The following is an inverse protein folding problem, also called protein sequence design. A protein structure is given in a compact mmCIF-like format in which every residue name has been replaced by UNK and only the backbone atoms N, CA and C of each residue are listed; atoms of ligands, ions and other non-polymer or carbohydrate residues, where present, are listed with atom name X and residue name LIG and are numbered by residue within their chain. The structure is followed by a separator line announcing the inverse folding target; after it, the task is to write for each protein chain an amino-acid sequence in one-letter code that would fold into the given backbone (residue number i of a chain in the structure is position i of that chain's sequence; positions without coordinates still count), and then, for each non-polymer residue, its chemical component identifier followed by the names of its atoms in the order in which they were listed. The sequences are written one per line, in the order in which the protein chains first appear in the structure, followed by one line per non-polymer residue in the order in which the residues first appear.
data_IF_884124724813
#
_entry.id   IF_884124724813
#
_cell.length_a   1.000
_cell.length_b   1.000
_cell.length_c   1.000
_cell.angle_alpha   90.00
_cell.angle_beta   90.00
_cell.angle_gamma   90.00
#
_symmetry.space_group_name_H-M   'P 1'
#
loop_
_entity.id
_entity.type
_entity.pdbx_description
1 polymer ?
#
# COMPACT_ATOMS: atom_id res chain seq x y z
N UNK A 1 10.37 -6.07 -9.52
CA UNK A 1 9.48 -5.20 -10.11
C UNK A 1 8.22 -4.91 -9.28
N UNK A 2 7.44 -3.69 -9.41
CA UNK A 2 6.40 -3.75 -8.24
C UNK A 2 5.10 -4.83 -8.71
N UNK A 3 4.41 -4.77 -8.23
CA UNK A 3 2.93 -5.46 -8.10
C UNK A 3 2.29 -4.06 -9.00
N UNK A 4 1.62 -4.70 -10.03
CA UNK A 4 0.64 -3.51 -10.55
C UNK A 4 -0.76 -2.74 -8.92
N UNK A 5 -0.05 -1.65 -9.16
CA UNK A 5 -1.47 -0.78 -8.67
C UNK A 5 -2.79 -0.94 -8.86
N UNK A 6 -3.60 -1.56 -8.69
CA UNK A 6 -4.89 -1.74 -8.95
C UNK A 6 -5.73 -1.11 -8.54
N UNK A 7 -7.10 -0.40 -9.01
CA UNK A 7 -8.09 0.42 -8.20
C UNK A 7 -9.48 -1.00 -8.32
N UNK A 8 -9.67 -1.16 -6.83
CA UNK A 8 -10.75 -1.97 -7.10
C UNK A 8 -12.17 -1.00 -7.16
N UNK A 9 -12.03 0.24 -6.14
CA UNK A 9 -13.31 0.64 -5.75
C UNK A 9 -13.49 2.39 -6.07
N UNK A 10 -14.22 3.00 -6.03
CA UNK A 10 -14.39 4.73 -6.00
C UNK A 10 -15.59 4.68 -5.02
N UNK A 11 -15.58 5.34 -4.18
CA UNK A 11 -16.38 5.71 -2.64
C UNK A 11 -17.45 6.77 -3.53
N UNK A 12 -18.50 6.94 -3.81
CA UNK A 12 -19.67 7.82 -4.94
C UNK A 12 -19.49 8.72 -4.58
N UNK A 13 -19.20 9.30 -2.66
CA UNK A 13 -19.74 10.92 -2.50
C UNK A 13 -18.30 11.55 -1.93
N UNK A 14 -17.19 10.44 -1.47
CA UNK A 14 -16.13 11.32 -1.24
C UNK A 14 -14.93 11.31 -2.22
N UNK A 15 -15.37 10.36 -3.18
CA UNK A 15 -14.29 10.34 -4.23
C UNK A 15 -13.35 9.63 -3.89
N UNK A 16 -12.74 8.93 -2.85
CA UNK A 16 -11.74 7.87 -2.27
C UNK A 16 -11.71 6.87 -2.88
N UNK A 17 -10.50 6.09 -3.57
CA UNK A 17 -10.66 4.61 -4.32
C UNK A 17 -9.98 3.89 -3.19
N UNK A 18 -10.41 2.50 -3.29
CA UNK A 18 -9.58 1.38 -2.84
C UNK A 18 -9.07 0.89 -3.88
N UNK A 19 -7.37 0.25 -3.46
CA UNK A 19 -6.63 -0.05 -4.30
C UNK A 19 -5.76 -1.19 -4.06
N UNK A 20 -5.23 -2.30 -4.53
CA UNK A 20 -4.42 -3.18 -3.75
C UNK A 20 -3.20 -2.79 -4.69
N UNK A 21 -2.18 -3.49 -4.20
CA UNK A 21 -1.18 -4.26 -4.95
C UNK A 21 -0.31 -5.20 -4.08
N UNK A 22 0.11 -6.32 -4.83
CA UNK A 22 0.59 -7.84 -4.57
C UNK A 22 2.07 -6.89 -4.28
N UNK A 23 2.63 -7.54 -2.97
CA UNK A 23 4.22 -7.10 -3.24
C UNK A 23 5.13 -8.76 -3.75
N UNK A 24 5.65 -7.74 -4.91
CA UNK A 24 6.12 -9.40 -5.38
C UNK A 24 7.41 -9.98 -4.49
N UNK A 25 8.69 -11.11 -4.42
CA UNK A 25 9.50 -11.68 -3.71
C UNK A 25 10.32 -10.65 -3.39
N UNK A 26 10.75 -10.28 -4.44
CA UNK A 26 12.10 -9.18 -4.20
C UNK A 26 11.64 -7.80 -3.93
N UNK A 27 10.22 -7.06 -3.26
CA UNK A 27 10.19 -5.72 -3.56
C UNK A 27 11.16 -5.00 -2.17
N UNK A 28 11.55 -4.16 -2.79
CA UNK A 28 12.33 -3.00 -1.50
C UNK A 28 11.98 -2.95 -0.11
N UNK A 29 10.53 -3.02 -0.03
CA UNK A 29 10.12 -3.42 1.31
C UNK A 29 9.63 -4.20 1.77
N UNK A 30 9.93 -5.69 1.43
CA UNK A 30 10.08 -6.65 2.00
C UNK A 30 10.96 -6.79 3.11
N UNK A 31 10.18 -7.62 4.41
CA UNK A 31 11.34 -7.01 5.49
C UNK A 31 11.48 -5.48 6.55
N UNK A 32 10.94 -4.72 5.75
CA UNK A 32 10.43 -3.20 6.62
C UNK A 32 9.02 -3.37 7.55
N UNK A 33 9.75 -2.55 9.02
CA UNK A 33 8.54 -2.35 9.73
C UNK A 33 7.44 -1.10 8.48
N UNK A 34 6.13 -1.86 8.84
CA UNK A 34 5.10 -0.40 8.28
C UNK A 34 4.83 0.62 9.31
N UNK A 35 5.30 0.81 10.04
CA UNK A 35 5.99 2.40 11.25
C UNK A 35 6.95 3.21 10.10
N UNK A 36 8.37 2.65 9.85
CA UNK A 36 8.68 3.13 9.07
C UNK A 36 8.98 3.55 7.60
N UNK A 37 7.33 3.01 7.29
CA UNK A 37 7.17 3.57 5.51
C UNK A 37 6.00 4.55 5.84
N UNK A 38 7.05 5.89 4.98
CA UNK A 38 6.39 7.26 4.52
C UNK A 38 4.99 6.87 3.82
N UNK A 39 3.98 6.78 4.20
CA UNK A 39 3.11 6.78 2.64
C UNK A 39 2.41 8.27 2.30
N UNK A 40 2.56 8.55 1.35
CA UNK A 40 2.46 9.77 0.55
C UNK A 40 1.01 10.53 1.51
N UNK A 41 0.69 11.61 1.76
CA UNK A 41 -0.40 12.44 1.53
C UNK A 41 -1.70 11.94 1.53
N UNK A 42 -2.78 11.78 2.48
CA UNK A 42 -4.21 11.36 1.30
C UNK A 42 -4.56 9.77 1.54
N UNK A 43 -3.41 9.37 2.03
CA UNK A 43 -3.19 7.66 1.41
C UNK A 43 -2.70 6.87 2.67
N UNK A 44 -3.27 5.73 3.25
CA UNK A 44 -3.51 4.82 4.31
C UNK A 44 -3.44 3.16 3.97
N UNK A 45 -2.77 2.81 4.51
CA UNK A 45 -2.65 1.54 4.58
C UNK A 45 -4.17 0.45 5.33
N UNK A 46 -4.85 0.03 4.97
CA UNK A 46 -6.15 -0.37 5.67
C UNK A 46 -6.10 -1.70 5.98
N UNK A 47 -5.57 -2.84 5.05
CA UNK A 47 -5.47 -4.22 5.43
C UNK A 47 -4.26 -4.71 4.66
N UNK A 48 -3.10 -5.57 5.55
CA UNK A 48 -2.41 -6.54 4.60
C UNK A 48 -3.30 -7.97 4.91
N UNK A 49 -3.43 -7.82 3.23
CA UNK A 49 -3.76 -10.10 3.28
C UNK A 49 -2.58 -10.97 3.14
N UNK A 50 -2.18 -11.82 4.25
CA UNK A 50 -1.17 -12.39 4.01
C UNK A 50 -1.90 -14.00 4.24
N UNK A 51 -1.85 -14.91 3.69
CA UNK A 51 -1.74 -16.03 3.58
C UNK A 51 -3.32 -16.65 3.32
N UNK A 52 -3.99 -15.36 2.70
CA UNK A 52 -5.12 -15.30 2.65
C UNK A 52 -6.36 -14.93 3.90
N UNK A 53 -5.48 -14.79 4.99
CA UNK A 53 -6.09 -13.83 6.41
C UNK A 53 -6.19 -12.12 5.55
N UNK A 54 -6.92 -11.73 6.48
CA UNK A 54 -6.83 -10.23 6.46
C UNK A 54 -6.24 -9.81 7.89
N UNK A 55 -5.26 -8.84 8.00
CA UNK A 55 -4.36 -8.22 9.09
C UNK A 55 -4.74 -6.90 8.96
N UNK A 56 -5.28 -6.26 9.90
CA UNK A 56 -5.28 -4.59 10.59
C UNK A 56 -3.76 -4.35 10.54
N UNK A 57 -3.47 -3.49 9.76
CA UNK A 57 -1.47 -3.04 10.05
C UNK A 57 -1.30 -2.12 11.20
N UNK A 58 -0.28 -2.69 12.06
CA UNK A 58 0.51 -2.15 13.12
C UNK A 58 1.68 -1.25 12.77
N UNK A 59 2.28 -0.53 12.95
CA UNK A 59 3.86 0.00 13.25
C UNK A 59 4.81 -1.07 13.09
N UNK A 60 4.17 -1.77 14.11
CA UNK A 60 5.38 -3.13 13.99
C UNK A 60 5.32 -4.43 13.61
N UNK A 61 4.21 -4.25 12.33
CA UNK A 61 4.02 -5.22 11.61
C UNK A 61 5.05 -5.47 10.40
N UNK A 62 5.88 -6.40 9.95
CA UNK A 62 7.27 -6.31 8.89
C UNK A 62 6.02 -7.23 7.60
N UNK A 63 6.27 -6.54 6.53
CA UNK A 63 5.81 -6.16 5.42
C UNK A 63 6.51 -8.07 4.59
N UNK A 64 5.75 -8.87 4.03
CA UNK A 64 6.42 -9.86 3.34
C UNK A 64 6.11 -10.08 1.57
N UNK A 65 7.00 -10.83 1.76
CA UNK A 65 7.03 -10.96 0.21
C UNK A 65 5.03 -11.98 -0.35
N UNK A 66 4.66 -11.17 -1.39
CA UNK A 66 3.29 -11.90 -1.53
C UNK A 66 2.21 -11.84 -0.59
N UNK A 67 2.85 -10.18 0.14
CA UNK A 67 1.43 -9.37 1.09
C UNK A 67 0.76 -9.21 -0.04
N UNK A 68 -0.66 -8.75 0.00
CA UNK A 68 -1.43 -7.91 -0.57
C UNK A 68 -2.38 -6.67 0.41
N UNK A 69 -1.66 -5.34 -0.23
CA UNK A 69 -1.69 -4.18 0.53
C UNK A 69 -2.41 -3.74 -0.36
N UNK A 70 -3.64 -3.77 0.97
CA UNK A 70 -4.64 -2.61 0.35
C UNK A 70 -4.96 -1.69 1.52
N UNK A 71 -4.60 -0.62 0.07
CA UNK A 71 -4.93 0.69 -0.01
C UNK A 71 -6.12 2.32 0.02
N UNK A 72 -6.30 3.16 0.92
CA UNK A 72 -7.72 3.99 1.27
C UNK A 72 -6.85 5.19 0.37
N UNK A 73 -6.91 5.42 -0.70
CA UNK A 73 -6.38 6.97 -1.14
C UNK A 73 -7.79 8.10 -1.28
N UNK A 74 -7.09 9.01 -0.60
CA UNK A 74 -8.40 10.44 -0.91
C UNK A 74 -8.60 10.97 -2.39
N UNK A 75 -9.32 11.76 -2.72
CA UNK A 75 -9.54 12.46 -3.95
C UNK A 75 -8.01 12.81 -4.19
N UNK A 76 -7.38 13.69 -3.27
CA UNK A 76 -6.52 14.34 -4.07
C UNK A 76 -4.91 13.78 -3.58
N UNK A 77 -4.55 12.10 -3.48
CA UNK A 77 -3.96 11.51 -3.28
C UNK A 77 -2.75 11.37 -3.90
N UNK A 78 -1.51 11.84 -4.12
CA UNK A 78 -0.48 11.54 -5.36
C UNK A 78 -0.51 9.76 -5.25
N UNK A 79 -0.57 9.33 -6.57
CA UNK A 79 -0.87 8.04 -7.00
C UNK A 79 0.44 7.75 -7.43
N UNK A 80 1.69 8.68 -7.77
CA UNK A 80 2.82 8.54 -8.09
C UNK A 80 3.85 8.48 -7.53
N UNK A 81 3.75 9.32 -6.40
CA UNK A 81 4.39 9.06 -5.17
C UNK A 81 4.17 7.78 -4.72
N UNK A 82 2.20 6.93 -4.52
CA UNK A 82 2.33 5.71 -3.64
C UNK A 82 3.28 4.60 -4.34
N UNK A 83 3.34 5.20 -6.21
CA UNK A 83 3.87 3.92 -6.84
C UNK A 83 5.29 3.92 -6.47
N UNK A 84 5.67 5.56 -6.42
CA UNK A 84 7.60 5.29 -6.23
C UNK A 84 7.77 4.08 -4.64
N UNK A 85 7.05 4.81 -3.48
CA UNK A 85 6.94 4.69 -2.16
C UNK A 85 6.98 2.63 -2.07
N UNK A 86 6.33 2.36 -3.25
CA UNK A 86 5.98 0.99 -3.19
C UNK A 86 7.37 0.27 -3.94
N UNK A 87 7.50 1.29 -5.08
CA UNK A 87 9.28 1.11 -5.74
C UNK A 87 10.39 0.91 -4.88
N UNK A 88 10.48 0.93 -3.93
CA UNK A 88 11.52 1.34 -2.85
C UNK A 88 11.63 2.84 -2.54
N UNK A 89 11.33 4.02 -3.67
CA UNK A 89 12.33 5.19 -4.05
C UNK A 89 11.54 6.09 -2.75
N UNK A 90 12.35 6.97 -2.21
CA UNK A 90 11.77 7.62 -1.64
C UNK A 90 10.92 9.36 -2.03
N UNK A 91 9.86 9.58 -1.28
CA UNK A 91 8.79 10.38 -2.04
C UNK A 91 9.58 11.89 -1.47
N UNK A 92 10.02 12.19 -2.74
CA UNK A 92 10.63 13.94 -2.91
C UNK A 92 9.86 14.58 -2.10
#
# INVERSE_FOLDING_TARGET
AVGDLVKIFTFHQSKADIREVTLPEGSALVGRLVGQIVWPTDTVLACIVRDARPLAPSPDDTLEGRDELLFVTGRDADEAALERVLAGQEPS
#
